data_IF_846868611123
#
_entry.id   IF_846868611123
#
_cell.length_a   1.000
_cell.length_b   1.000
_cell.length_c   1.000
_cell.angle_alpha   90.00
_cell.angle_beta   90.00
_cell.angle_gamma   90.00
#
_symmetry.space_group_name_H-M   'P 1'
#
loop_
_entity.id
_entity.type
_entity.pdbx_description
1 polymer ?
#
# COMPACT_ATOMS: atom_id res chain seq x y z
N UNK A 1 29.24 48.77 7.24
CA UNK A 1 28.60 47.68 6.99
C UNK A 1 28.06 46.72 5.84
N UNK A 2 28.89 45.55 6.62
CA UNK A 2 28.80 43.99 5.81
C UNK A 2 28.65 43.03 6.38
N UNK A 3 28.12 42.90 7.64
CA UNK A 3 27.99 41.84 8.63
C UNK A 3 26.58 41.33 8.86
N UNK A 4 25.56 41.67 8.20
CA UNK A 4 24.20 41.29 7.88
C UNK A 4 23.73 40.40 6.74
N UNK A 5 24.41 40.75 5.91
CA UNK A 5 24.30 39.76 4.41
C UNK A 5 24.54 38.31 4.75
N UNK A 6 25.74 38.12 5.59
CA UNK A 6 26.11 36.59 6.11
C UNK A 6 25.17 36.21 6.55
N UNK A 7 24.64 36.47 8.12
CA UNK A 7 23.83 36.10 8.66
C UNK A 7 22.59 35.53 8.49
N UNK A 8 21.84 35.92 7.40
CA UNK A 8 20.41 36.11 6.66
C UNK A 8 20.99 34.98 5.61
N UNK A 9 22.04 34.96 5.20
CA UNK A 9 22.37 34.13 3.80
C UNK A 9 22.24 32.30 5.22
N UNK A 10 23.09 32.48 6.21
CA UNK A 10 23.27 31.30 6.92
C UNK A 10 22.20 30.83 7.75
N UNK A 11 21.35 31.53 8.51
CA UNK A 11 19.92 31.04 8.88
C UNK A 11 18.79 30.55 7.62
N UNK A 12 18.97 31.21 6.45
CA UNK A 12 18.33 30.73 5.16
C UNK A 12 18.85 29.11 5.05
N UNK A 13 19.85 28.59 4.76
CA UNK A 13 20.14 27.63 4.47
C UNK A 13 20.16 26.80 5.58
N UNK A 14 20.07 26.53 6.95
CA UNK A 14 20.00 25.73 8.16
C UNK A 14 18.34 25.35 7.79
N UNK A 15 17.69 26.61 7.51
CA UNK A 15 16.00 26.02 7.68
C UNK A 15 15.48 25.12 6.79
N UNK A 16 16.41 25.26 5.23
CA UNK A 16 16.45 25.02 4.06
C UNK A 16 17.06 23.07 4.40
N UNK A 17 17.87 22.91 5.51
CA UNK A 17 18.23 21.93 5.63
C UNK A 17 17.50 21.34 6.29
N UNK A 18 17.32 21.90 7.40
CA UNK A 18 16.33 21.25 8.72
C UNK A 18 14.79 20.98 8.15
N UNK A 19 14.24 21.45 6.99
CA UNK A 19 13.31 20.89 6.11
C UNK A 19 13.45 19.78 5.42
N UNK A 20 14.50 20.24 4.72
CA UNK A 20 14.83 18.65 3.91
C UNK A 20 15.16 17.31 5.14
N UNK A 21 16.19 18.02 5.73
CA UNK A 21 16.29 16.67 6.79
C UNK A 21 14.61 16.01 7.48
N UNK A 22 13.77 17.21 8.32
CA UNK A 22 12.43 17.09 8.23
C UNK A 22 11.59 15.98 7.61
N UNK A 23 11.69 16.53 5.84
CA UNK A 23 10.97 15.46 5.02
C UNK A 23 11.65 14.27 4.75
N UNK A 24 13.23 14.04 4.85
CA UNK A 24 13.99 12.50 4.48
C UNK A 24 13.62 12.18 5.90
N UNK A 25 13.28 12.25 7.24
CA UNK A 25 13.14 11.80 7.98
C UNK A 25 11.79 10.71 8.50
N UNK A 26 10.45 11.82 7.54
CA UNK A 26 9.35 11.89 7.46
C UNK A 26 8.62 10.98 6.52
N UNK A 27 9.68 10.48 5.10
CA UNK A 27 9.78 9.68 4.49
C UNK A 27 10.41 8.20 4.62
N UNK A 28 11.24 7.95 5.69
CA UNK A 28 11.56 6.93 6.20
C UNK A 28 10.45 5.88 6.66
N UNK A 29 10.90 4.58 6.24
CA UNK A 29 10.21 3.52 6.75
C UNK A 29 10.41 3.15 8.86
N UNK A 30 9.37 3.48 9.23
CA UNK A 30 9.00 3.37 10.96
C UNK A 30 9.09 2.13 10.94
N UNK A 31 9.22 1.01 10.30
CA UNK A 31 9.72 -0.15 10.67
C UNK A 31 9.49 -0.93 9.81
N UNK A 32 10.61 -2.14 9.11
CA UNK A 32 11.10 -3.12 7.95
C UNK A 32 10.27 -4.07 8.48
N UNK A 33 9.31 -5.04 7.41
CA UNK A 33 8.00 -5.29 7.26
C UNK A 33 8.85 -6.97 6.42
N UNK A 34 8.98 -7.52 6.91
CA UNK A 34 9.28 -8.85 6.03
C UNK A 34 8.25 -9.23 4.98
N UNK A 35 8.43 -9.62 3.61
CA UNK A 35 7.74 -10.58 2.82
C UNK A 35 7.26 -11.69 3.03
N UNK A 36 6.19 -12.08 2.85
CA UNK A 36 5.45 -13.27 2.85
C UNK A 36 6.22 -14.00 2.32
N UNK A 37 5.92 -15.43 2.32
CA UNK A 37 6.61 -17.07 2.08
C UNK A 37 5.82 -17.54 0.89
N UNK A 38 5.89 -18.16 -0.08
CA UNK A 38 5.26 -18.71 -1.04
C UNK A 38 3.87 -19.33 -0.09
N UNK A 39 4.24 -20.16 1.00
CA UNK A 39 3.57 -20.89 2.21
C UNK A 39 2.58 -19.76 2.33
N UNK A 40 2.89 -18.76 2.40
CA UNK A 40 1.78 -17.51 3.18
C UNK A 40 0.71 -17.73 2.49
N UNK A 41 -0.56 -17.74 2.96
CA UNK A 41 -1.91 -17.81 2.84
C UNK A 41 -2.26 -16.36 2.03
N UNK A 42 -3.36 -16.51 1.39
CA UNK A 42 -3.51 -14.96 0.74
C UNK A 42 -4.02 -13.61 1.88
N UNK A 43 -4.54 -14.17 2.75
CA UNK A 43 -5.20 -13.56 3.85
C UNK A 43 -3.92 -13.06 5.05
N UNK A 44 -2.88 -13.33 4.81
CA UNK A 44 -1.70 -13.61 5.34
C UNK A 44 -0.73 -12.28 4.44
N UNK A 45 -1.18 -12.13 3.41
CA UNK A 45 -0.17 -11.53 2.57
C UNK A 45 -1.29 -10.34 2.13
N UNK A 46 -2.21 -10.44 2.57
CA UNK A 46 -2.89 -8.96 2.46
C UNK A 46 -3.00 -8.29 3.68
N UNK A 47 -2.73 -8.73 5.03
CA UNK A 47 -2.61 -8.46 6.64
C UNK A 47 -1.31 -7.79 6.34
N UNK A 48 -0.12 -8.36 5.84
CA UNK A 48 1.67 -7.97 5.72
C UNK A 48 1.71 -6.81 4.92
N UNK A 49 1.15 -6.54 3.56
CA UNK A 49 0.54 -5.15 3.04
C UNK A 49 -0.03 -4.26 3.80
N UNK A 50 -1.12 -4.45 3.84
CA UNK A 50 -1.45 -3.12 5.53
C UNK A 50 -0.75 -2.64 6.06
N UNK A 51 0.18 -3.69 6.78
CA UNK A 51 1.13 -3.40 8.07
C UNK A 51 2.39 -2.85 7.17
N UNK A 52 2.81 -2.93 6.36
CA UNK A 52 3.76 -2.19 5.21
C UNK A 52 3.24 -1.12 4.94
N UNK A 53 2.24 -0.32 4.19
CA UNK A 53 1.78 0.30 4.30
C UNK A 53 1.54 1.10 5.43
N UNK A 54 1.12 0.79 6.69
CA UNK A 54 1.12 1.05 7.64
C UNK A 54 2.22 1.81 8.45
N UNK A 55 3.38 1.16 8.65
CA UNK A 55 4.66 1.36 8.43
C UNK A 55 5.44 2.33 7.85
N UNK A 56 4.92 2.29 6.95
CA UNK A 56 5.64 3.25 5.19
C UNK A 56 6.90 2.14 4.88
N UNK A 57 6.41 0.93 4.95
CA UNK A 57 7.90 0.10 4.44
C UNK A 57 7.19 0.04 3.06
N UNK A 58 6.87 1.12 2.10
CA UNK A 58 6.72 1.07 0.57
C UNK A 58 7.29 0.16 -0.12
N UNK A 59 8.98 -0.35 -0.01
CA UNK A 59 9.16 -1.18 -0.70
C UNK A 59 8.76 -1.99 -0.65
N UNK A 60 8.48 -2.82 0.95
CA UNK A 60 7.93 -4.26 0.91
C UNK A 60 6.52 -4.46 0.38
N UNK A 61 5.46 -3.21 0.16
CA UNK A 61 4.04 -3.29 0.06
C UNK A 61 4.48 -3.43 -1.79
N UNK A 62 5.31 -2.07 -2.58
CA UNK A 62 5.31 -2.31 -4.26
C UNK A 62 5.72 -3.95 -4.58
N UNK A 63 6.57 -4.28 -3.75
CA UNK A 63 7.11 -5.76 -3.86
C UNK A 63 5.58 -6.61 -3.94
N UNK A 64 4.93 -6.72 -3.14
CA UNK A 64 3.80 -7.51 -3.10
C UNK A 64 2.60 -7.33 -4.33
N UNK A 65 2.80 -6.14 -5.01
CA UNK A 65 1.97 -5.65 -5.75
C UNK A 65 2.41 -5.89 -7.30
N UNK A 66 1.58 -6.27 -8.22
CA UNK A 66 1.66 -6.52 -9.84
C UNK A 66 1.81 -5.33 -10.30
N UNK A 67 2.70 -4.55 -10.61
CA UNK A 67 2.66 -3.35 -11.90
C UNK A 67 3.04 -2.47 -10.34
N UNK A 68 2.89 -1.28 -11.28
CA UNK A 68 2.27 0.23 -10.87
C UNK A 68 0.95 -0.12 -10.56
N UNK A 69 -0.15 -1.12 -10.35
CA UNK A 69 -1.51 -1.11 -10.79
C UNK A 69 -1.85 -0.87 -9.61
N UNK A 70 -1.84 -0.24 -8.22
CA UNK A 70 -2.68 -0.44 -7.46
C UNK A 70 -3.22 1.02 -7.64
N UNK A 71 -4.46 0.49 -7.63
CA UNK A 71 -5.83 1.40 -8.34
C UNK A 71 -5.92 2.96 -7.72
N UNK A 72 -4.86 3.10 -6.87
CA UNK A 72 -4.74 4.82 -6.09
C UNK A 72 -3.50 5.31 -6.51
N UNK A 73 -3.50 6.42 -7.35
CA UNK A 73 -2.44 6.72 -8.13
C UNK A 73 -1.07 6.73 -7.56
N UNK A 74 -0.08 5.76 -8.10
CA UNK A 74 1.20 5.48 -7.44
C UNK A 74 2.13 6.80 -7.07
N UNK A 75 2.00 8.01 -7.65
CA UNK A 75 2.69 8.73 -7.23
C UNK A 75 2.39 9.57 -5.53
N UNK A 76 1.70 8.84 -4.89
CA UNK A 76 1.31 9.59 -3.81
C UNK A 76 1.63 8.89 -2.66
N UNK A 77 2.58 7.23 -2.73
CA UNK A 77 2.56 6.54 -2.40
C UNK A 77 3.79 6.77 -1.29
N UNK A 78 4.94 7.62 -1.51
CA UNK A 78 6.05 7.71 -0.89
C UNK A 78 6.08 8.89 -0.17
N UNK A 79 5.13 10.11 -0.09
CA UNK A 79 4.82 11.16 0.97
C UNK A 79 3.91 10.79 2.09
N UNK A 80 2.87 10.43 1.49
CA UNK A 80 1.65 10.80 2.63
C UNK A 80 1.41 8.86 3.10
N UNK A 81 1.61 8.16 2.16
CA UNK A 81 0.89 6.76 1.93
C UNK A 81 -0.64 6.51 2.42
N UNK A 82 -0.77 5.17 1.38
CA UNK A 82 -2.36 4.70 1.90
C UNK A 82 -2.49 4.09 3.52
N UNK A 83 -3.00 4.28 4.59
CA UNK A 83 -3.07 3.57 5.61
C UNK A 83 -4.52 2.82 5.36
N UNK A 84 -4.44 1.90 6.36
CA UNK A 84 -5.81 0.82 6.41
C UNK A 84 -5.25 -0.19 8.11
N UNK A 85 -6.05 0.65 8.61
CA UNK A 85 -6.56 0.68 10.00
C UNK A 85 -7.50 -0.54 10.17
N UNK A 86 -7.10 -1.16 10.95
CA UNK A 86 -8.34 -2.19 11.69
C UNK A 86 -9.04 -3.59 10.90
N UNK A 87 -8.19 -3.78 9.75
CA UNK A 87 -8.20 -5.14 9.13
C UNK A 87 -8.76 -5.96 9.75
N UNK A 88 -9.56 -6.51 9.20
CA UNK A 88 -10.56 -7.51 9.54
C UNK A 88 -10.69 -8.46 8.13
N UNK A 89 -10.25 -10.07 8.16
CA UNK A 89 -10.35 -10.77 7.62
C UNK A 89 -11.84 -11.75 7.42
N UNK A 90 -12.46 -10.97 5.98
CA UNK A 90 -14.39 -11.25 6.31
C UNK A 90 -14.26 -12.55 5.82
N UNK A 91 -13.53 -13.58 4.85
CA UNK A 91 -13.32 -14.50 3.60
C UNK A 91 -12.32 -14.70 3.03
N UNK A 92 -12.06 -15.81 2.35
CA UNK A 92 -11.47 -16.31 1.10
C UNK A 92 -11.82 -17.17 0.15
N UNK A 93 -12.19 -16.39 -1.00
CA UNK A 93 -12.72 -17.10 -2.33
C UNK A 93 -11.86 -17.57 -3.22
N UNK A 94 -11.69 -19.02 -3.81
CA UNK A 94 -11.20 -19.20 -5.07
C UNK A 94 -11.84 -18.34 -6.33
N UNK A 95 -11.42 -17.65 -7.44
CA UNK A 95 -12.02 -16.86 -8.25
C UNK A 95 -11.90 -18.13 -9.56
N UNK A 96 -12.98 -18.55 -10.15
CA UNK A 96 -13.13 -19.74 -11.03
C UNK A 96 -12.60 -19.07 -11.95
N UNK A 97 -12.07 -19.92 -12.99
CA UNK A 97 -11.52 -19.49 -14.04
C UNK A 97 -12.28 -19.49 -15.41
N UNK A 98 -12.61 -18.33 -15.77
CA UNK A 98 -13.63 -17.27 -17.01
C UNK A 98 -14.22 -16.28 -15.82
N UNK A 99 -13.77 -16.52 -15.08
CA UNK A 99 -14.13 -15.27 -13.75
C UNK A 99 -12.85 -14.04 -13.92
N UNK A 100 -13.33 -12.86 -13.85
CA UNK A 100 -12.24 -11.55 -13.66
C UNK A 100 -11.93 -11.24 -12.30
N UNK A 101 -10.30 -12.20 -12.50
CA UNK A 101 -10.39 -11.61 -11.12
C UNK A 101 -9.28 -10.30 -10.61
N UNK A 102 -10.26 -9.41 -10.36
CA UNK A 102 -10.38 -8.24 -10.37
C UNK A 102 -10.98 -7.53 -11.59
N UNK A 103 -10.10 -6.34 -12.10
CA UNK A 103 -10.96 -5.94 -13.08
C UNK A 103 -10.68 -6.31 -14.03
N UNK A 104 -9.61 -7.61 -14.68
CA UNK A 104 -9.46 -7.80 -15.74
C UNK A 104 -9.38 -9.45 -15.70
N UNK A 105 -10.23 -10.23 -16.65
CA UNK A 105 -10.01 -11.55 -16.87
C UNK A 105 -8.51 -12.30 -16.99
N UNK A 106 -8.06 -12.79 -16.26
CA UNK A 106 -7.06 -13.39 -15.97
C UNK A 106 -6.67 -14.86 -16.74
N UNK A 107 -6.40 -15.09 -18.24
CA UNK A 107 -5.84 -16.02 -18.73
C UNK A 107 -4.38 -16.62 -18.39
N UNK A 108 -4.06 -15.48 -17.72
CA UNK A 108 -1.74 -15.35 -17.49
C UNK A 108 -1.22 -16.16 -16.38
N UNK A 109 -2.81 -16.17 -15.08
CA UNK A 109 -2.44 -16.66 -14.05
C UNK A 109 -3.62 -17.51 -13.69
N UNK A 110 -2.58 -18.82 -13.44
CA UNK A 110 -2.94 -20.04 -12.71
C UNK A 110 -4.31 -20.28 -11.67
N UNK A 111 -3.98 -19.60 -10.72
CA UNK A 111 -4.34 -19.25 -9.28
C UNK A 111 -5.20 -17.87 -9.08
N UNK A 112 -6.13 -17.42 -8.94
CA UNK A 112 -6.39 -16.66 -8.34
C UNK A 112 -7.48 -16.58 -7.19
N UNK A 113 -7.41 -15.62 -5.71
CA UNK A 113 -8.07 -15.90 -4.61
C UNK A 113 -8.74 -14.55 -4.93
N UNK A 114 -9.92 -14.07 -4.12
CA UNK A 114 -10.63 -12.93 -3.64
C UNK A 114 -10.33 -13.11 -1.99
N UNK A 115 -10.33 -12.10 -1.45
CA UNK A 115 -9.60 -11.94 0.13
C UNK A 115 -11.02 -11.10 0.32
N UNK A 116 -12.00 -10.55 0.78
CA UNK A 116 -12.88 -10.04 1.57
C UNK A 116 -12.32 -8.91 2.62
N UNK A 117 -12.66 -8.07 2.81
CA UNK A 117 -11.77 -7.16 4.66
C UNK A 117 -13.03 -6.49 4.90
N UNK A 118 -12.91 -5.86 5.91
CA UNK A 118 -13.56 -4.79 6.52
C UNK A 118 -12.57 -3.95 7.46
N UNK A 119 -12.41 -2.82 7.02
CA UNK A 119 -11.10 -2.17 7.08
C UNK A 119 -11.31 -0.43 7.23
N UNK A 120 -10.71 0.06 7.85
CA UNK A 120 -10.73 1.93 7.89
C UNK A 120 -9.55 2.75 6.72
N UNK A 121 -9.77 3.15 5.99
CA UNK A 121 -9.35 3.51 4.91
C UNK A 121 -8.64 4.79 5.28
N UNK A 122 -7.15 5.63 5.40
CA UNK A 122 -7.06 6.85 5.70
C UNK A 122 -6.21 7.18 4.29
N UNK A 123 -6.00 8.17 3.93
CA UNK A 123 -5.01 9.13 2.85
C UNK A 123 -5.50 8.19 1.55
N UNK A 124 -6.58 7.37 0.87
CA UNK A 124 -6.94 6.66 0.14
C UNK A 124 -7.68 7.83 -0.30
N UNK A 125 -6.86 8.45 -1.91
CA UNK A 125 -7.46 9.33 -3.14
C UNK A 125 -8.66 8.31 -3.53
N UNK A 126 -9.67 9.12 -3.56
CA UNK A 126 -11.11 8.36 -4.21
C UNK A 126 -12.16 7.54 -3.22
N UNK A 127 -11.83 7.96 -1.58
CA UNK A 127 -12.68 7.80 -0.77
C UNK A 127 -12.87 8.59 0.10
N UNK A 128 -12.63 9.97 -0.07
CA UNK A 128 -13.01 11.33 0.53
C UNK A 128 -14.14 11.29 0.14
N UNK A 129 -15.33 11.05 -0.36
CA UNK A 129 -16.70 11.17 -0.72
C UNK A 129 -17.59 10.85 0.26
N UNK A 130 -17.72 9.97 1.39
CA UNK A 130 -18.53 9.88 2.27
C UNK A 130 -18.05 10.17 3.86
N UNK A 131 -19.18 11.11 4.49
CA UNK A 131 -19.18 11.54 5.89
C UNK A 131 -18.93 10.88 6.60
N UNK A 132 -18.47 9.73 6.57
CA UNK A 132 -18.66 8.49 7.77
C UNK A 132 -17.40 7.57 7.64
N UNK A 133 -16.49 8.24 8.86
CA UNK A 133 -15.32 7.10 8.87
C UNK A 133 -15.11 5.44 9.41
N UNK A 134 -16.47 5.72 9.21
CA UNK A 134 -17.27 3.32 9.24
C UNK A 134 -16.27 2.83 8.30
N UNK A 135 -15.89 1.44 8.80
CA UNK A 135 -14.96 0.43 8.48
C UNK A 135 -16.17 0.09 7.34
N UNK A 136 -15.10 -0.28 6.44
CA UNK A 136 -15.52 -0.20 4.26
C UNK A 136 -15.06 -1.51 3.97
N UNK A 137 -16.18 -2.11 3.83
CA UNK A 137 -15.80 -3.14 2.92
C UNK A 137 -15.30 -3.49 1.05
N UNK A 138 -14.23 -4.11 1.34
CA UNK A 138 -12.93 -4.06 0.30
C UNK A 138 -12.82 -5.30 0.22
N UNK A 139 -12.25 -5.79 -1.25
CA UNK A 139 -11.83 -7.08 -1.80
C UNK A 139 -10.52 -6.98 -2.59
N UNK A 140 -9.29 -8.06 -1.80
CA UNK A 140 -8.21 -7.78 -2.64
C UNK A 140 -8.39 -9.16 -3.22
N UNK A 141 -7.52 -9.28 -4.62
CA UNK A 141 -7.16 -10.27 -5.54
C UNK A 141 -6.16 -10.65 -5.74
N UNK A 142 -5.07 -11.72 -5.15
CA UNK A 142 -4.40 -12.30 -4.84
C UNK A 142 -4.22 -13.44 -6.30
N UNK A 143 -3.36 -13.27 -6.84
CA UNK A 143 -2.14 -14.51 -8.02
C UNK A 143 -1.19 -14.71 -7.64
N UNK A 144 -1.03 -16.16 -8.24
CA UNK A 144 0.70 -16.93 -8.44
C UNK A 144 -0.02 -17.89 -9.66
N UNK A 145 1.19 -18.66 -10.23
CA UNK A 145 1.30 -19.35 -11.18
C UNK A 145 1.49 -21.07 -10.66
N UNK A 146 2.16 -21.04 -9.56
CA UNK A 146 2.43 -22.54 -8.56
C UNK A 146 2.58 -22.01 -7.42
N UNK A 147 2.22 -23.13 -6.29
CA UNK A 147 2.62 -23.00 -4.86
C UNK A 147 4.04 -22.34 -4.58
N UNK A 148 4.85 -22.68 -5.21
CA UNK A 148 6.25 -22.93 -4.62
C UNK A 148 6.43 -21.06 -5.12
N UNK A 149 5.49 -19.83 -5.38
CA UNK A 149 5.70 -18.53 -6.19
C UNK A 149 4.57 -17.91 -4.73
N UNK A 150 5.16 -16.72 -4.05
CA UNK A 150 4.85 -16.23 -3.37
C UNK A 150 3.27 -15.67 -3.86
N UNK A 151 2.57 -15.68 -3.03
CA UNK A 151 1.05 -14.29 -4.03
C UNK A 151 1.33 -13.38 -3.87
N UNK A 152 0.74 -12.55 -5.01
CA UNK A 152 0.97 -11.55 -5.12
C UNK A 152 -0.35 -10.39 -5.50
N UNK A 153 -0.71 -9.16 -4.89
CA UNK A 153 -2.02 -8.63 -4.80
C UNK A 153 -2.23 -7.63 -6.40
N UNK A 154 -2.54 -8.42 -7.15
CA UNK A 154 -2.90 -7.63 -8.66
C UNK A 154 -3.72 -6.74 -8.61
N UNK A 155 -5.10 -7.01 -8.03
CA UNK A 155 -5.67 -5.58 -7.73
C UNK A 155 -6.51 -5.72 -6.12
N UNK A 156 -6.91 -4.19 -6.06
CA UNK A 156 -7.69 -4.04 -4.81
C UNK A 156 -8.64 -3.30 -4.73
N UNK A 157 -9.81 -3.32 -4.85
CA UNK A 157 -11.11 -2.46 -4.93
C UNK A 157 -11.91 -2.94 -4.29
N UNK A 158 -12.80 -2.09 -4.72
CA UNK A 158 -14.78 -1.94 -3.63
C UNK A 158 -15.29 -3.02 -4.72
N UNK A 159 -15.63 -4.08 -3.98
CA UNK A 159 -16.71 -4.77 -4.69
C UNK A 159 -17.62 -4.60 -5.23
#
# INVERSE_FOLDING_TARGET
MRRTQSAVGMGLAIAVLLGILGLWLWGKPRTSVPLPSSEASPAQVVKTFAQALNDRDFAAAKSMVIGNQVGVDAEWWDLHGPRIEELQILGTKRVTTGATCGSKVTKAWKQCVEVDTLSTFRHVKSLNTSEDPHREAWSYYLVRNSDTQSWRIRDWGKG
#
